data_IF_595911718529
#
_entry.id   IF_595911718529
#
_cell.length_a   1.000
_cell.length_b   1.000
_cell.length_c   1.000
_cell.angle_alpha   90.00
_cell.angle_beta   90.00
_cell.angle_gamma   90.00
#
_symmetry.space_group_name_H-M   'P 1'
#
loop_
_entity.id
_entity.type
_entity.pdbx_description
1 polymer ?
#
# COMPACT_ATOMS: atom_id res chain seq x y z
N UNK A 1 14.48 14.62 -26.23
CA UNK A 1 13.34 15.84 -25.30
C UNK A 1 13.83 15.03 -24.10
N UNK A 2 14.47 15.78 -23.14
CA UNK A 2 15.02 15.29 -21.85
C UNK A 2 14.52 14.66 -20.92
N UNK A 3 13.97 13.88 -19.91
CA UNK A 3 12.97 13.56 -18.85
C UNK A 3 13.89 14.00 -17.73
N UNK A 4 14.21 14.92 -17.06
CA UNK A 4 14.63 15.18 -15.64
C UNK A 4 13.99 13.86 -15.01
N UNK A 5 15.06 13.61 -14.40
CA UNK A 5 14.65 12.84 -13.11
C UNK A 5 15.25 13.35 -11.66
N UNK A 6 13.81 13.79 -11.16
CA UNK A 6 14.33 14.93 -9.75
C UNK A 6 14.07 14.01 -8.90
N UNK A 7 15.68 13.87 -8.17
CA UNK A 7 15.72 13.26 -6.79
C UNK A 7 15.03 14.26 -6.16
N UNK A 8 14.39 14.17 -4.81
CA UNK A 8 14.26 14.71 -3.95
C UNK A 8 15.41 14.06 -2.58
N UNK A 9 16.31 15.74 -2.35
CA UNK A 9 17.25 15.62 -2.01
C UNK A 9 16.73 15.98 -0.29
N UNK A 10 17.19 15.78 0.97
CA UNK A 10 16.30 16.65 2.13
C UNK A 10 17.45 17.70 2.31
N UNK A 11 16.45 18.61 2.53
CA UNK A 11 16.94 19.97 3.16
C UNK A 11 17.64 19.77 4.43
N UNK A 12 18.94 19.98 4.54
CA UNK A 12 19.32 20.23 6.13
C UNK A 12 19.53 21.30 6.55
N UNK A 13 19.01 22.14 7.42
CA UNK A 13 19.26 23.16 7.83
C UNK A 13 20.16 23.31 9.41
N UNK A 14 21.34 23.79 9.22
CA UNK A 14 22.40 23.97 10.00
C UNK A 14 21.53 24.84 11.46
N UNK A 15 22.11 24.58 12.53
CA UNK A 15 21.96 25.19 13.62
C UNK A 15 22.43 26.99 13.52
N UNK A 16 21.56 27.79 14.80
CA UNK A 16 22.20 29.13 14.58
C UNK A 16 22.11 29.23 16.46
N UNK A 17 23.06 29.60 17.30
CA UNK A 17 23.41 29.30 18.52
C UNK A 17 22.50 30.05 19.46
N UNK A 18 22.33 29.75 20.95
CA UNK A 18 21.55 30.43 21.96
C UNK A 18 21.26 30.03 23.00
N UNK A 19 21.88 29.14 24.41
CA UNK A 19 21.76 29.28 25.45
C UNK A 19 19.90 29.05 25.87
N UNK A 20 19.50 28.34 26.48
CA UNK A 20 20.27 28.22 28.66
C UNK A 20 19.53 26.99 29.05
N UNK A 21 19.94 26.37 29.93
CA UNK A 21 20.33 24.94 30.72
C UNK A 21 18.53 25.48 31.57
N UNK A 22 18.33 24.27 31.70
CA UNK A 22 17.12 23.84 32.86
C UNK A 22 16.39 22.41 32.38
N UNK A 23 16.20 21.92 33.64
CA UNK A 23 16.17 20.61 34.07
C UNK A 23 14.86 19.80 33.13
N UNK A 24 15.70 18.54 32.54
CA UNK A 24 14.91 17.36 31.97
C UNK A 24 13.57 17.25 32.36
N UNK A 25 12.49 17.82 31.83
CA UNK A 25 10.90 17.18 31.67
C UNK A 25 10.10 17.48 30.93
N UNK A 26 10.82 16.41 30.25
CA UNK A 26 9.95 15.77 28.60
C UNK A 26 8.21 15.64 28.66
N UNK A 27 7.91 17.02 28.89
CA UNK A 27 6.18 17.06 28.10
C UNK A 27 6.63 17.34 27.08
N UNK A 28 6.12 15.92 26.31
CA UNK A 28 5.09 16.09 24.75
C UNK A 28 5.70 14.90 24.22
N UNK A 29 4.82 13.80 24.46
CA UNK A 29 4.51 12.35 23.56
C UNK A 29 3.06 12.81 23.05
N UNK A 30 3.01 13.79 22.31
CA UNK A 30 1.79 13.91 21.55
C UNK A 30 1.97 12.92 20.38
N UNK A 31 0.85 11.72 20.17
CA UNK A 31 0.82 10.80 19.05
C UNK A 31 0.52 9.56 19.32
N UNK A 32 -0.60 9.45 19.28
CA UNK A 32 -1.27 7.91 19.23
C UNK A 32 -0.52 6.96 18.16
N UNK A 33 0.62 6.66 18.02
CA UNK A 33 1.57 5.93 17.46
C UNK A 33 1.69 4.57 18.21
N UNK A 34 1.47 3.11 18.26
CA UNK A 34 1.96 2.05 19.12
C UNK A 34 3.17 1.86 18.68
N UNK A 35 3.74 1.73 20.37
CA UNK A 35 5.08 1.13 20.03
C UNK A 35 5.02 0.21 19.51
N UNK A 36 5.30 0.31 18.53
CA UNK A 36 6.28 -0.94 17.39
C UNK A 36 7.59 -1.35 17.79
N UNK A 37 7.57 -2.59 18.12
CA UNK A 37 9.26 -2.99 18.41
C UNK A 37 10.07 -2.80 16.47
N UNK A 38 11.28 -2.81 16.48
CA UNK A 38 11.90 -2.67 15.33
C UNK A 38 11.98 -3.81 14.86
N UNK A 39 12.02 -5.19 15.38
CA UNK A 39 11.71 -6.45 14.63
C UNK A 39 10.28 -6.42 13.59
N UNK A 40 9.22 -6.08 14.02
CA UNK A 40 8.25 -5.63 13.40
C UNK A 40 8.44 -4.09 12.27
N UNK A 41 9.27 -3.23 12.35
CA UNK A 41 8.79 -2.14 11.58
C UNK A 41 10.14 -2.52 10.74
N UNK A 42 11.40 -3.01 10.75
CA UNK A 42 12.38 -3.33 10.21
C UNK A 42 11.86 -4.37 8.63
N UNK A 43 12.68 -3.81 7.78
CA UNK A 43 12.40 -4.28 6.29
C UNK A 43 12.32 -6.09 6.61
N UNK A 44 11.50 -6.74 6.20
CA UNK A 44 12.11 -8.13 5.31
C UNK A 44 13.31 -8.72 5.21
N UNK A 45 13.94 -9.97 5.04
CA UNK A 45 14.83 -10.25 4.38
C UNK A 45 15.17 -10.02 2.87
N UNK A 46 13.84 -10.45 2.44
CA UNK A 46 13.89 -10.45 0.83
C UNK A 46 11.92 -9.66 0.73
N UNK A 47 12.43 -9.08 -0.60
CA UNK A 47 11.16 -8.11 -0.86
C UNK A 47 9.78 -9.06 -0.80
N UNK A 48 8.94 -8.88 0.17
CA UNK A 48 7.60 -9.36 0.14
C UNK A 48 6.84 -9.79 -1.28
N UNK A 49 6.10 -10.95 -1.13
CA UNK A 49 5.04 -10.77 -2.20
C UNK A 49 3.90 -9.95 -1.88
N UNK A 50 2.89 -9.56 -2.53
CA UNK A 50 1.84 -8.83 -1.76
C UNK A 50 -0.03 -9.31 -2.65
N UNK A 51 -1.08 -9.66 -2.04
CA UNK A 51 -2.29 -9.69 -2.51
C UNK A 51 -3.27 -8.74 -2.12
N UNK A 52 -3.91 -8.70 -2.63
CA UNK A 52 -5.78 -8.18 -2.90
C UNK A 52 -6.26 -9.21 -1.88
N UNK A 53 -7.11 -8.90 -0.93
CA UNK A 53 -7.76 -9.83 -0.13
C UNK A 53 -9.34 -9.60 0.10
N UNK A 54 -10.14 -9.77 -0.37
CA UNK A 54 -11.55 -9.54 -0.54
C UNK A 54 -12.91 -10.70 -0.26
N UNK A 55 -13.18 -10.41 1.15
CA UNK A 55 -13.92 -11.85 1.32
C UNK A 55 -13.08 -13.29 1.33
N UNK A 56 -13.42 -14.15 0.76
CA UNK A 56 -13.22 -15.02 0.67
C UNK A 56 -11.79 -15.59 -0.61
N UNK A 57 -11.28 -14.55 -1.21
CA UNK A 57 -10.48 -13.97 -2.95
C UNK A 57 -9.26 -13.43 -2.18
N UNK A 58 -8.01 -14.39 -2.56
CA UNK A 58 -6.86 -13.77 -2.52
C UNK A 58 -6.28 -13.70 -3.76
N UNK A 59 -5.56 -12.67 -4.27
CA UNK A 59 -5.61 -12.44 -5.60
C UNK A 59 -3.82 -11.68 -5.66
N UNK A 60 -3.02 -12.32 -6.22
CA UNK A 60 -1.73 -12.28 -5.89
C UNK A 60 -1.34 -10.79 -6.67
N UNK A 61 -0.81 -9.48 -6.19
CA UNK A 61 -0.35 -8.76 -7.38
C UNK A 61 1.01 -8.98 -8.00
N UNK A 62 1.18 -8.31 -9.12
CA UNK A 62 2.59 -8.37 -9.61
C UNK A 62 3.00 -7.32 -9.28
N UNK A 63 4.63 -7.59 -9.37
CA UNK A 63 5.34 -6.59 -8.71
C UNK A 63 6.04 -6.20 -9.83
N UNK A 64 6.16 -4.92 -9.48
CA UNK A 64 6.94 -4.22 -10.79
C UNK A 64 8.47 -3.65 -10.93
N UNK A 65 8.34 -3.17 -9.32
CA UNK A 65 9.43 -2.39 -8.98
C UNK A 65 10.06 -2.80 -7.63
N UNK A 66 11.41 -2.80 -7.52
CA UNK A 66 12.03 -3.42 -6.34
C UNK A 66 13.18 -2.74 -6.25
N UNK A 67 13.66 -1.54 -4.87
CA UNK A 67 15.04 -1.65 -4.34
C UNK A 67 14.99 -1.88 -3.03
N UNK A 68 15.73 -2.99 -3.00
CA UNK A 68 15.85 -3.55 -1.66
C UNK A 68 17.49 -3.29 -1.44
N UNK A 69 18.63 -2.57 -1.92
CA UNK A 69 19.90 -1.83 -1.78
C UNK A 69 20.26 -2.26 -0.71
N UNK A 70 19.57 -1.05 0.24
CA UNK A 70 19.98 -0.82 1.46
C UNK A 70 20.04 -2.19 2.70
N UNK A 71 19.64 -3.65 1.79
CA UNK A 71 19.45 -4.75 2.51
C UNK A 71 20.40 -5.62 1.74
N UNK A 72 21.21 -5.29 0.80
CA UNK A 72 21.95 -5.60 0.34
C UNK A 72 21.20 -6.68 -0.71
N UNK A 73 20.23 -6.44 -1.57
CA UNK A 73 19.44 -7.32 -1.94
C UNK A 73 18.56 -6.95 -3.14
N UNK A 74 17.84 -7.45 -4.04
CA UNK A 74 17.86 -7.16 -5.53
C UNK A 74 17.54 -5.63 -6.02
N UNK A 75 17.39 -5.32 -7.03
CA UNK A 75 17.11 -3.96 -7.45
C UNK A 75 16.49 -3.87 -8.87
N UNK A 76 15.17 -3.70 -9.21
CA UNK A 76 14.63 -3.97 -10.45
C UNK A 76 13.60 -2.45 -10.65
N UNK A 77 14.22 -1.70 -11.87
CA UNK A 77 12.98 -0.89 -12.28
C UNK A 77 11.91 -1.49 -12.76
N UNK A 78 10.77 -0.50 -13.08
CA UNK A 78 9.84 -0.72 -13.85
C UNK A 78 9.63 -0.77 -15.24
N UNK A 79 9.31 -2.34 -15.43
CA UNK A 79 9.44 -2.54 -17.35
C UNK A 79 8.52 -1.91 -17.91
N UNK A 80 8.86 -1.68 -19.27
CA UNK A 80 8.48 -0.42 -20.57
C UNK A 80 6.89 -1.23 -20.70
N UNK A 81 6.79 -2.44 -20.25
CA UNK A 81 5.33 -2.82 -20.31
C UNK A 81 5.08 -3.19 -19.14
N UNK A 82 3.39 -2.77 -18.83
CA UNK A 82 2.99 -3.21 -17.28
C UNK A 82 1.84 -3.87 -18.17
N UNK A 83 1.69 -5.28 -17.68
CA UNK A 83 0.38 -6.47 -17.35
C UNK A 83 0.29 -6.24 -16.44
N UNK A 84 -1.46 -6.33 -16.70
CA UNK A 84 -2.24 -5.69 -15.07
C UNK A 84 -3.00 -7.10 -14.86
N UNK A 85 -2.50 -7.90 -14.07
CA UNK A 85 -3.46 -9.05 -13.51
C UNK A 85 -5.20 -8.30 -12.80
N UNK A 86 -5.91 -9.15 -13.15
CA UNK A 86 -7.09 -8.59 -13.05
C UNK A 86 -7.67 -9.68 -11.19
N UNK A 87 -8.37 -8.75 -10.76
CA UNK A 87 -9.26 -8.93 -9.71
C UNK A 87 -9.80 -8.56 -9.69
N UNK A 88 -11.31 -9.75 -9.86
CA UNK A 88 -13.01 -9.74 -9.68
C UNK A 88 -13.04 -9.39 -8.10
N UNK A 89 -13.59 -8.44 -7.82
CA UNK A 89 -14.56 -8.04 -6.87
C UNK A 89 -16.21 -8.02 -6.71
N UNK A 90 -16.52 -8.52 -6.10
CA UNK A 90 -18.11 -8.61 -6.21
C UNK A 90 -19.01 -7.33 -5.59
N UNK A 91 -19.79 -6.48 -6.11
CA UNK A 91 -20.09 -5.60 -5.49
C UNK A 91 -20.51 -5.26 -4.04
N UNK A 92 -20.67 -6.49 -3.35
CA UNK A 92 -20.89 -6.20 -1.86
C UNK A 92 -19.54 -5.54 -1.16
N UNK A 93 -18.24 -6.06 -2.26
CA UNK A 93 -17.54 -5.47 -0.89
C UNK A 93 -16.81 -3.98 -1.04
N UNK A 94 -16.84 -3.40 -0.06
CA UNK A 94 -16.57 -2.41 0.12
C UNK A 94 -15.20 -1.47 0.68
N UNK A 95 -14.23 -2.78 1.40
CA UNK A 95 -12.64 -2.99 1.98
C UNK A 95 -12.25 -3.94 1.27
N UNK A 96 -10.97 -3.77 1.07
CA UNK A 96 -10.10 -4.31 0.91
C UNK A 96 -8.70 -4.75 1.76
N UNK A 97 -8.40 -5.77 1.64
CA UNK A 97 -7.20 -5.72 2.52
C UNK A 97 -5.84 -6.34 1.53
N UNK A 98 -4.60 -5.27 2.13
CA UNK A 98 -3.15 -5.40 0.91
C UNK A 98 -2.71 -6.44 1.97
N UNK A 99 -2.71 -7.41 2.02
CA UNK A 99 -1.50 -8.41 2.82
C UNK A 99 -0.58 -8.73 2.17
N UNK A 100 0.20 -8.17 2.83
CA UNK A 100 1.96 -8.63 2.92
C UNK A 100 2.61 -9.86 3.16
N UNK A 101 3.20 -10.50 2.38
CA UNK A 101 3.81 -11.67 2.61
C UNK A 101 4.75 -11.99 3.91
N UNK A 102 4.73 -11.10 4.63
CA UNK A 102 5.92 -10.65 5.51
C UNK A 102 4.95 -10.56 6.82
N UNK A 103 5.46 -10.61 7.94
CA UNK A 103 4.98 -10.15 9.06
C UNK A 103 5.45 -8.20 9.31
N UNK A 104 6.62 -8.16 8.80
CA UNK A 104 7.13 -6.38 9.25
C UNK A 104 6.27 -5.45 8.36
N UNK A 105 5.65 -4.65 9.24
CA UNK A 105 4.59 -3.37 8.72
C UNK A 105 5.95 -2.73 8.18
N UNK A 106 5.18 -2.37 6.76
CA UNK A 106 5.77 -1.12 6.27
C UNK A 106 5.38 0.33 7.27
N UNK A 107 5.73 1.01 7.42
CA UNK A 107 6.27 2.50 7.23
C UNK A 107 5.54 3.45 6.90
N UNK A 108 5.16 2.92 5.15
CA UNK A 108 4.77 3.92 4.13
C UNK A 108 4.16 3.27 2.87
N UNK A 109 2.59 2.99 2.81
CA UNK A 109 2.08 2.45 2.09
C UNK A 109 1.10 3.48 1.50
N UNK A 110 1.52 3.81 -0.23
CA UNK A 110 0.80 4.69 -1.41
C UNK A 110 0.27 3.65 -2.04
N UNK A 111 -0.59 4.33 -2.36
CA UNK A 111 -2.03 3.71 -3.26
C UNK A 111 -2.04 4.74 -4.44
N UNK A 112 -2.04 4.40 -5.55
CA UNK A 112 -2.12 5.40 -6.87
C UNK A 112 -3.52 4.50 -7.31
N UNK A 113 -4.69 5.27 -7.51
CA UNK A 113 -5.41 4.88 -8.66
C UNK A 113 -5.77 5.61 -10.36
N UNK A 114 -6.00 4.78 -11.11
CA UNK A 114 -6.22 5.21 -12.26
C UNK A 114 -7.19 4.57 -13.42
N UNK A 115 -7.99 5.64 -13.71
CA UNK A 115 -9.32 5.21 -14.51
C UNK A 115 -8.83 4.07 -15.35
N UNK A 116 -7.63 4.26 -16.31
CA UNK A 116 -7.38 3.87 -17.44
C UNK A 116 -5.41 3.60 -17.73
N UNK A 117 -5.27 2.95 -19.01
CA UNK A 117 -3.85 2.99 -19.27
C UNK A 117 -3.50 3.41 -20.49
N UNK A 118 -2.45 3.73 -21.07
CA UNK A 118 -2.30 3.59 -22.97
C UNK A 118 -1.65 2.27 -23.22
N UNK A 119 -1.47 1.97 -24.53
CA UNK A 119 -1.19 0.54 -25.20
C UNK A 119 0.10 -0.31 -24.43
N UNK A 120 0.74 0.28 -23.72
CA UNK A 120 1.70 -0.21 -22.93
C UNK A 120 1.38 -0.10 -21.60
N UNK A 121 0.51 -0.29 -21.35
CA UNK A 121 -0.01 -0.39 -20.06
C UNK A 121 0.44 0.63 -18.96
N UNK A 122 1.39 1.68 -19.17
CA UNK A 122 1.37 2.55 -19.02
C UNK A 122 0.30 3.77 -18.31
N UNK A 123 -0.11 4.11 -16.90
CA UNK A 123 -0.89 5.09 -17.19
C UNK A 123 -0.73 6.23 -17.19
N UNK A 124 -1.83 7.29 -17.54
CA UNK A 124 -1.26 8.84 -17.60
C UNK A 124 -1.37 9.46 -16.01
N UNK A 125 -0.17 9.70 -15.63
CA UNK A 125 0.17 10.33 -14.29
C UNK A 125 -0.88 11.16 -13.85
N UNK A 126 -1.02 12.45 -14.89
CA UNK A 126 -2.30 13.29 -14.27
C UNK A 126 -3.71 12.96 -13.65
N UNK A 127 -4.06 11.46 -14.61
CA UNK A 127 -5.26 11.24 -13.97
C UNK A 127 -5.25 9.88 -12.87
N UNK A 128 -4.50 10.39 -12.05
CA UNK A 128 -4.35 9.31 -10.71
C UNK A 128 -4.74 10.08 -9.41
N UNK A 129 -5.45 8.92 -8.66
CA UNK A 129 -5.57 9.47 -7.28
C UNK A 129 -4.39 8.98 -6.80
N UNK A 130 -3.62 9.46 -5.69
CA UNK A 130 -3.30 9.16 -4.47
C UNK A 130 -4.01 8.69 -2.98
N UNK A 131 -3.61 8.29 -1.86
CA UNK A 131 -4.10 7.52 -0.96
C UNK A 131 -2.70 6.69 -0.28
N UNK A 132 -2.65 7.86 0.40
CA UNK A 132 -1.18 7.79 1.97
C UNK A 132 -1.74 6.98 3.12
N UNK A 133 -1.61 5.67 3.33
CA UNK A 133 -1.68 5.16 4.65
C UNK A 133 -0.13 5.31 5.23
N UNK A 134 -0.15 6.12 6.15
CA UNK A 134 1.51 5.93 6.61
C UNK A 134 1.01 6.37 8.68
N UNK A 135 1.66 6.16 9.14
CA UNK A 135 1.74 6.16 10.19
C UNK A 135 1.02 7.46 10.85
N UNK A 136 2.09 8.29 10.58
CA UNK A 136 1.75 9.97 10.72
C UNK A 136 0.39 10.60 10.28
N UNK A 137 -0.26 9.93 9.81
CA UNK A 137 -1.98 10.24 8.45
C UNK A 137 -2.30 9.09 9.10
N UNK A 138 -2.93 8.88 10.07
CA UNK A 138 -4.17 8.41 10.14
C UNK A 138 -5.56 8.96 9.02
N UNK A 139 -5.50 8.48 8.10
CA UNK A 139 -6.71 8.17 7.61
C UNK A 139 -7.72 7.36 7.91
N UNK A 140 -8.86 7.73 7.94
CA UNK A 140 -9.84 7.04 8.05
C UNK A 140 -10.25 6.18 7.09
N UNK A 141 -9.53 5.96 5.74
CA UNK A 141 -9.70 5.19 4.78
C UNK A 141 -8.58 3.96 5.14
N UNK A 142 -7.53 4.25 6.24
CA UNK A 142 -6.72 2.60 6.21
C UNK A 142 -6.28 2.52 8.20
N UNK A 143 -6.30 0.79 7.90
CA UNK A 143 -5.88 0.46 9.09
C UNK A 143 -4.74 -0.62 8.64
N UNK A 144 -3.77 -1.03 9.63
CA UNK A 144 -2.70 -1.86 9.92
C UNK A 144 -3.11 -2.94 10.94
N UNK A 145 -2.70 -3.76 10.45
CA UNK A 145 -2.85 -4.91 11.46
C UNK A 145 -1.31 -6.22 10.99
N UNK A 146 -0.79 -6.37 12.30
CA UNK A 146 0.62 -7.15 11.58
C UNK A 146 1.16 -6.90 12.91
N UNK A 147 1.37 -8.66 13.40
CA UNK A 147 2.46 -8.57 14.32
C UNK A 147 2.87 -10.61 14.61
N UNK A 148 4.27 -10.42 14.95
CA UNK A 148 4.73 -11.64 15.21
C UNK A 148 4.21 -12.79 14.12
N UNK A 149 3.13 -13.95 13.65
CA UNK A 149 3.21 -15.02 13.65
C UNK A 149 1.85 -14.34 12.25
N UNK A 150 1.26 -13.39 12.37
CA UNK A 150 0.74 -13.09 10.99
C UNK A 150 1.06 -12.26 10.35
N UNK A 151 1.08 -12.21 8.79
CA UNK A 151 1.12 -11.34 7.69
C UNK A 151 0.80 -10.47 7.99
N UNK A 152 1.39 -9.20 7.51
CA UNK A 152 1.11 -7.90 7.62
C UNK A 152 0.43 -7.12 6.58
N UNK A 153 -0.69 -6.56 7.08
CA UNK A 153 -2.20 -6.05 6.43
C UNK A 153 -2.50 -4.68 6.49
N UNK A 154 -2.68 -4.41 5.10
CA UNK A 154 -3.38 -3.27 5.47
C UNK A 154 -4.56 -3.16 4.60
N UNK A 155 -5.42 -3.10 5.59
CA UNK A 155 -6.74 -2.81 5.21
C UNK A 155 -6.76 -1.36 4.46
N UNK A 156 -7.59 -0.93 3.49
CA UNK A 156 -8.04 0.26 2.48
C UNK A 156 -9.66 -0.18 2.35
N UNK A 157 -10.15 1.26 2.44
CA UNK A 157 -11.29 1.03 2.32
C UNK A 157 -11.33 2.05 1.11
N UNK A 158 -11.74 1.02 0.05
CA UNK A 158 -11.81 1.81 -1.23
C UNK A 158 -13.47 2.19 -1.76
N UNK A 159 -12.99 3.22 -2.31
CA UNK A 159 -14.53 3.08 -3.52
C UNK A 159 -14.05 2.48 -4.58
N UNK A 160 -14.30 1.40 -4.45
CA UNK A 160 -14.32 0.06 -5.42
C UNK A 160 -15.37 0.45 -6.35
N UNK A 161 -16.67 0.95 -6.31
CA UNK A 161 -17.43 1.30 -7.65
C UNK A 161 -16.79 1.51 -8.96
N UNK A 162 -16.46 2.49 -9.35
CA UNK A 162 -15.25 2.61 -10.01
C UNK A 162 -14.19 1.95 -10.55
N UNK A 163 -14.03 0.63 -10.20
CA UNK A 163 -12.60 -0.26 -10.69
C UNK A 163 -11.69 0.28 -10.73
N UNK A 164 -11.04 -0.01 -11.65
CA UNK A 164 -9.40 0.77 -12.45
C UNK A 164 -8.02 -0.09 -12.18
N UNK A 165 -7.07 1.20 -12.36
CA UNK A 165 -5.51 0.34 -12.46
C UNK A 165 -5.10 0.78 -11.18
N UNK A 166 -4.53 -0.05 -10.17
CA UNK A 166 -4.11 0.32 -8.84
C UNK A 166 -2.45 -0.07 -8.73
N UNK A 167 -1.36 0.78 -8.39
CA UNK A 167 -0.30 0.56 -8.18
C UNK A 167 0.06 0.80 -6.49
N UNK A 168 0.13 -0.06 -6.09
CA UNK A 168 0.71 -0.20 -4.64
C UNK A 168 1.94 0.22 -4.42
N UNK A 169 2.75 0.99 -3.85
CA UNK A 169 3.91 1.26 -3.48
C UNK A 169 4.33 1.25 -1.62
N UNK A 170 4.79 0.05 -1.57
CA UNK A 170 5.37 -0.11 0.32
C UNK A 170 6.84 0.08 0.63
N UNK A 171 6.77 1.14 1.42
CA UNK A 171 8.66 0.53 1.84
C UNK A 171 8.72 0.82 3.00
N UNK A 172 10.06 0.23 3.99
CA UNK A 172 10.55 -0.13 4.96
C UNK A 172 11.92 0.39 5.98
N UNK A 173 11.70 0.95 6.89
CA UNK A 173 12.97 1.07 7.29
C UNK A 173 14.21 -0.65 7.78
N UNK A 174 15.46 0.08 7.39
CA UNK A 174 16.39 -1.06 7.59
C UNK A 174 16.97 -0.65 9.04
N UNK A 175 16.56 -1.07 10.74
CA UNK A 175 16.73 -0.49 11.29
C UNK A 175 17.87 -1.92 11.78
N UNK A 176 18.45 -2.63 11.37
CA UNK A 176 19.54 -3.31 12.25
C UNK A 176 20.63 -2.73 12.56
N UNK A 177 21.61 -2.82 13.26
CA UNK A 177 22.70 -2.51 13.69
C UNK A 177 22.70 -0.55 13.46
N UNK A 178 21.84 0.25 14.31
CA UNK A 178 21.59 1.45 13.84
C UNK A 178 22.31 2.34 15.11
N UNK A 179 22.98 3.20 15.09
CA UNK A 179 23.19 4.27 16.41
C UNK A 179 21.91 5.56 15.56
N UNK A 180 21.47 6.28 16.88
CA UNK A 180 20.71 7.39 16.89
C UNK A 180 20.54 8.38 16.31
N UNK A 181 21.43 8.43 15.22
CA UNK A 181 22.03 10.34 14.71
C UNK A 181 22.26 9.75 13.14
N UNK A 182 21.97 8.56 12.43
CA UNK A 182 22.05 8.40 11.15
C UNK A 182 20.69 8.73 10.37
N UNK A 183 20.50 8.82 9.12
CA UNK A 183 19.08 8.93 8.11
C UNK A 183 18.97 6.91 8.01
N UNK A 184 17.95 7.22 8.11
CA UNK A 184 17.36 6.13 7.75
C UNK A 184 17.40 5.25 7.05
N UNK A 185 17.70 4.04 6.05
CA UNK A 185 18.00 3.89 5.55
C UNK A 185 16.45 2.98 5.26
N UNK A 186 16.06 3.40 3.99
CA UNK A 186 15.24 2.77 3.45
C UNK A 186 14.92 1.38 1.78
N UNK A 187 14.31 0.68 2.07
CA UNK A 187 13.86 -0.53 0.82
C UNK A 187 12.22 -0.48 0.75
N UNK A 188 12.29 -0.32 -0.97
CA UNK A 188 10.58 -0.02 -1.06
C UNK A 188 10.36 -1.12 -2.36
N UNK A 189 9.08 -1.51 -3.03
CA UNK A 189 8.64 -2.07 -3.45
C UNK A 189 7.50 -1.49 -4.36
N UNK A 190 6.70 -1.55 -5.90
CA UNK A 190 5.64 -1.37 -6.07
C UNK A 190 4.79 -2.37 -6.87
N UNK A 191 3.74 -2.64 -6.46
CA UNK A 191 3.12 -3.62 -7.23
C UNK A 191 1.95 -3.21 -8.50
N UNK A 192 1.50 -3.96 -8.70
CA UNK A 192 0.24 -3.68 -9.87
C UNK A 192 -0.97 -4.67 -9.90
N UNK A 193 -2.04 -3.75 -9.75
CA UNK A 193 -3.80 -4.94 -10.59
C UNK A 193 -4.48 -3.99 -11.03
N UNK A 194 -5.22 -5.07 -11.59
CA UNK A 194 -6.69 -3.95 -11.89
C UNK A 194 -7.74 -4.21 -11.52
N UNK A 195 -8.76 -3.89 -10.76
CA UNK A 195 -9.88 -4.10 -10.25
C UNK A 195 -11.34 -4.14 -11.13
N UNK A 196 -11.74 -5.00 -11.24
CA UNK A 196 -12.41 -5.33 -12.15
C UNK A 196 -14.21 -5.27 -10.85
N UNK A 197 -14.80 -4.70 -11.35
CA UNK A 197 -16.22 -4.79 -9.98
C UNK A 197 -17.11 -5.71 -11.38
N UNK A 198 -17.66 -6.68 -10.77
CA UNK A 198 -18.88 -7.54 -11.23
C UNK A 198 -19.83 -7.00 -10.81
N UNK A 199 -21.13 -6.37 -11.25
CA UNK A 199 -22.32 -6.24 -10.86
C UNK A 199 -23.08 -7.70 -10.70
N UNK A 200 -23.09 -7.60 -9.30
CA UNK A 200 -24.19 -8.51 -8.91
C UNK A 200 -25.33 -8.70 -9.63
N UNK A 201 -25.55 -9.85 -10.61
CA UNK A 201 -26.62 -10.58 -11.06
C UNK A 201 -27.79 -10.58 -9.89
N UNK A 202 -28.56 -9.73 -9.87
CA UNK A 202 -29.60 -10.15 -9.20
C UNK A 202 -30.34 -11.40 -9.57
N UNK A 203 -30.02 -12.82 -8.98
CA UNK A 203 -30.89 -13.60 -9.13
C UNK A 203 -32.41 -13.24 -8.47
N UNK A 204 -33.57 -12.46 -9.46
CA UNK A 204 -34.38 -12.50 -9.49
C UNK A 204 -35.67 -13.16 -10.48
N UNK A 205 -34.89 -14.35 -10.59
CA UNK A 205 -35.62 -15.47 -11.24
C UNK A 205 -36.93 -15.67 -9.60
N UNK A 206 -38.04 -15.13 -10.31
CA UNK A 206 -39.42 -15.11 -10.02
C UNK A 206 -39.98 -16.67 -10.93
N UNK A 207 -40.22 -17.41 -9.91
CA UNK A 207 -40.85 -18.48 -10.28
C UNK A 207 -42.26 -17.64 -10.27
N UNK A 208 -42.76 -17.25 -11.19
CA UNK A 208 -44.29 -17.61 -11.84
C UNK A 208 -44.84 -19.03 -11.93
N UNK A 209 -45.34 -19.05 -10.40
CA UNK A 209 -46.53 -20.36 -10.28
C UNK A 209 -47.69 -19.81 -10.91
N UNK A 210 -47.65 -20.76 -12.24
CA UNK A 210 -48.96 -20.88 -12.89
C UNK A 210 -49.86 -21.19 -12.15
N UNK A 211 -50.99 -20.60 -11.31
CA UNK A 211 -51.89 -21.10 -10.90
C UNK A 211 -53.15 -22.09 -12.23
N UNK A 212 -53.06 -23.26 -11.48
CA UNK A 212 -54.21 -23.84 -12.69
C UNK A 212 -55.62 -23.44 -12.42
N UNK A 213 -56.12 -22.59 -13.14
CA UNK A 213 -57.71 -22.93 -13.04
C UNK A 213 -58.83 -23.90 -13.35
N UNK A 214 -59.21 -24.29 -12.27
CA UNK A 214 -60.38 -25.68 -13.17
C UNK A 214 -61.70 -25.01 -12.96
N UNK A 215 -62.33 -25.69 -14.52
CA UNK A 215 -63.67 -25.36 -14.81
C UNK A 215 -64.29 -26.24 -14.18
#
# INVERSE_FOLDING_TARGET
MTAAVMVLGATGCGPAPGQSDGPTGGTRQDGDTPYLSDALLTAPLEPPALSLVAGARREPLRRIMVDWSARGGPVTGPPRHVDWPAARLTGTTRRVTMEFGTAQLPSRVVLYRYPGTGADGIPDEDAGTETICGYSTPAASCSRTGGGDRPAQVDVALDVEAGGYWVVHAAWPVLVGRSSTEQVPVVSASWVVRVDQMEGRHADQRDEVAVPGDP
#
